data_IF_310572379089
#
_entry.id   IF_310572379089
#
_cell.length_a   1.000
_cell.length_b   1.000
_cell.length_c   1.000
_cell.angle_alpha   90.00
_cell.angle_beta   90.00
_cell.angle_gamma   90.00
#
_symmetry.space_group_name_H-M   'P 1'
#
loop_
_entity.id
_entity.type
_entity.pdbx_description
1 polymer ?
#
# COMPACT_ATOMS: atom_id res chain seq x y z
N UNK A 1 3.45 21.38 6.98
CA UNK A 1 3.21 20.05 7.54
C UNK A 1 3.24 19.11 7.01
N UNK A 2 3.50 18.27 5.48
CA UNK A 2 3.73 17.26 5.00
C UNK A 2 5.06 17.01 5.22
N UNK A 3 5.50 18.13 4.81
CA UNK A 3 7.67 17.90 5.00
C UNK A 3 8.20 16.97 6.16
N UNK A 4 8.02 17.31 7.34
CA UNK A 4 8.34 15.98 8.42
C UNK A 4 7.26 14.51 8.50
N UNK A 5 6.69 14.62 7.90
CA UNK A 5 5.57 13.18 7.46
C UNK A 5 6.27 12.29 6.75
N UNK A 6 6.18 13.04 5.07
CA UNK A 6 7.11 12.85 3.70
C UNK A 6 8.56 12.30 3.91
N UNK A 7 9.74 13.14 5.12
CA UNK A 7 10.81 12.54 5.05
C UNK A 7 10.67 11.49 6.07
N UNK A 8 9.73 10.75 6.38
CA UNK A 8 9.72 9.53 7.35
C UNK A 8 8.72 8.69 6.69
N UNK A 9 7.87 8.50 6.05
CA UNK A 9 6.94 8.03 5.76
C UNK A 9 6.70 7.57 3.95
N UNK A 10 7.19 6.78 3.96
CA UNK A 10 6.75 6.28 2.33
C UNK A 10 5.41 6.62 1.82
N UNK A 11 5.09 7.10 0.74
CA UNK A 11 3.59 7.62 -0.26
C UNK A 11 3.83 6.92 -1.32
N UNK A 12 2.36 5.66 -1.44
CA UNK A 12 2.08 4.95 -2.67
C UNK A 12 1.15 5.80 -2.94
N UNK A 13 1.51 6.20 -4.13
CA UNK A 13 -0.03 6.93 -5.39
C UNK A 13 -0.49 6.36 -5.90
N UNK A 14 -1.60 6.17 -5.68
CA UNK A 14 -2.54 5.86 -7.65
C UNK A 14 -2.43 7.17 -8.16
N UNK A 15 -2.70 7.36 -9.10
CA UNK A 15 -2.97 8.82 -10.03
C UNK A 15 -4.30 8.42 -9.98
N UNK A 16 -4.52 10.01 -10.38
CA UNK A 16 -6.62 10.64 -10.42
C UNK A 16 -6.81 11.13 -11.61
N UNK A 17 -7.91 11.72 -11.90
CA UNK A 17 -8.20 12.73 -12.81
C UNK A 17 -8.24 14.09 -12.97
N UNK A 18 -7.45 14.22 -11.81
CA UNK A 18 -6.94 15.57 -11.40
C UNK A 18 -5.40 15.62 -11.62
N UNK A 19 -4.36 14.88 -11.36
CA UNK A 19 -3.58 14.40 -12.15
C UNK A 19 -3.16 14.26 -13.60
N UNK A 20 -3.91 13.36 -14.56
CA UNK A 20 -3.49 13.42 -15.76
C UNK A 20 -4.81 14.78 -16.52
N UNK A 21 -4.86 15.86 -15.74
CA UNK A 21 -4.59 17.01 -16.36
C UNK A 21 -3.09 17.74 -16.49
N UNK A 22 -2.17 17.15 -16.23
CA UNK A 22 -0.99 17.77 -16.41
C UNK A 22 0.37 16.40 -16.60
N UNK A 23 -0.30 15.69 -16.15
CA UNK A 23 0.38 14.00 -15.86
C UNK A 23 0.39 12.80 -17.73
N UNK A 24 1.13 12.46 -17.99
CA UNK A 24 0.74 11.12 -18.66
C UNK A 24 1.38 9.83 -18.25
N UNK A 25 0.55 8.87 -18.40
CA UNK A 25 0.90 7.36 -17.59
C UNK A 25 1.51 6.38 -19.01
N UNK A 26 1.29 6.80 -19.96
CA UNK A 26 2.25 5.91 -21.70
C UNK A 26 3.38 6.78 -21.74
N UNK A 27 3.58 7.73 -21.25
CA UNK A 27 5.10 8.58 -21.47
C UNK A 27 5.55 8.63 -20.05
N UNK A 28 5.35 8.46 -19.23
CA UNK A 28 5.79 8.67 -17.31
C UNK A 28 6.03 9.69 -17.15
N UNK A 29 5.25 11.16 -17.66
CA UNK A 29 5.80 12.24 -17.60
C UNK A 29 4.70 13.15 -17.07
N UNK A 30 5.41 14.82 -16.57
CA UNK A 30 4.50 15.52 -15.87
C UNK A 30 4.84 15.71 -14.39
N UNK A 31 3.91 16.29 -13.38
CA UNK A 31 4.44 16.59 -12.05
C UNK A 31 3.81 14.90 -11.90
N UNK A 32 3.43 14.58 -11.75
CA UNK A 32 3.28 13.02 -10.93
C UNK A 32 4.43 12.51 -10.93
N UNK A 33 4.74 11.94 -12.21
CA UNK A 33 5.72 11.13 -12.32
C UNK A 33 7.10 12.02 -12.13
N UNK A 34 7.25 13.22 -12.35
CA UNK A 34 8.36 14.06 -11.58
C UNK A 34 8.45 14.06 -10.30
N UNK A 35 7.05 14.22 -9.41
CA UNK A 35 7.54 13.98 -7.85
C UNK A 35 7.54 12.39 -7.13
N UNK A 36 7.41 11.55 -7.87
CA UNK A 36 6.87 10.29 -7.53
C UNK A 36 7.84 9.48 -8.08
N UNK A 37 8.60 8.34 -7.44
CA UNK A 37 9.36 7.11 -8.10
C UNK A 37 8.87 5.76 -7.88
N UNK A 38 8.21 5.74 -8.75
CA UNK A 38 7.46 4.15 -7.80
C UNK A 38 8.35 3.08 -8.50
N UNK A 39 7.77 1.75 -7.68
CA UNK A 39 8.10 0.13 -8.53
C UNK A 39 7.97 -0.11 -9.70
N UNK A 40 8.79 -0.30 -10.87
CA UNK A 40 8.16 -0.50 -12.30
C UNK A 40 9.08 -1.78 -12.55
N UNK A 41 9.91 -2.22 -11.81
CA UNK A 41 10.70 -3.52 -12.02
C UNK A 41 10.54 -4.72 -10.42
N UNK A 42 9.65 -4.45 -9.78
CA UNK A 42 9.17 -5.27 -8.63
C UNK A 42 10.23 -4.61 -7.14
N UNK A 43 11.17 -3.46 -7.52
CA UNK A 43 11.84 -3.50 -6.52
C UNK A 43 11.14 -3.24 -4.99
N UNK A 44 9.36 -3.17 -4.94
CA UNK A 44 8.86 -3.10 -3.32
C UNK A 44 8.29 -4.69 -2.95
N UNK A 45 8.15 -5.76 -4.16
CA UNK A 45 7.21 -6.75 -4.08
C UNK A 45 6.07 -6.91 -5.53
N UNK A 46 5.50 -8.33 -5.42
CA UNK A 46 4.80 -8.24 -6.44
C UNK A 46 5.71 -8.83 -7.53
N UNK A 47 4.77 -8.69 -8.97
CA UNK A 47 5.87 -8.78 -10.53
C UNK A 47 5.95 -7.37 -11.43
N UNK A 48 6.97 -7.28 -11.99
CA UNK A 48 7.56 -5.87 -12.45
C UNK A 48 6.50 -5.83 -13.79
N UNK A 49 5.70 -3.98 -13.79
CA UNK A 49 5.37 -3.73 -14.88
C UNK A 49 5.96 -3.25 -15.99
N UNK A 50 7.14 -2.90 -15.91
CA UNK A 50 7.68 -2.41 -16.48
C UNK A 50 7.45 -0.74 -17.03
N UNK A 51 6.41 -0.28 -15.96
CA UNK A 51 5.83 1.59 -15.84
C UNK A 51 5.82 1.50 -14.09
N UNK A 52 5.33 2.71 -14.01
CA UNK A 52 5.24 3.73 -13.17
C UNK A 52 3.94 3.66 -12.75
N UNK A 53 2.80 3.79 -13.66
CA UNK A 53 1.32 3.79 -13.71
C UNK A 53 0.40 2.71 -13.11
N UNK A 54 0.97 1.53 -12.86
CA UNK A 54 -0.02 0.72 -11.68
C UNK A 54 1.53 -0.47 -11.61
N UNK A 55 1.06 -0.85 -9.86
CA UNK A 55 2.56 -2.02 -9.93
C UNK A 55 1.48 -2.00 -8.30
N UNK A 56 2.82 -3.48 -7.95
CA UNK A 56 2.53 -3.57 -6.56
C UNK A 56 3.70 -3.37 -5.98
N UNK A 57 3.30 -3.41 -4.04
CA UNK A 57 4.20 -3.75 -3.25
C UNK A 57 3.57 -4.78 -1.54
N UNK A 58 4.67 -5.15 -1.36
CA UNK A 58 4.49 -5.86 -0.24
C UNK A 58 5.19 -4.90 1.20
N UNK A 59 4.34 -5.39 1.84
CA UNK A 59 4.64 -4.78 3.48
C UNK A 59 4.31 -5.59 4.46
N UNK A 60 5.33 -6.24 5.26
CA UNK A 60 4.94 -7.48 6.13
C UNK A 60 4.31 -8.60 5.17
N UNK A 61 2.60 -9.09 6.00
CA UNK A 61 2.03 -10.24 5.44
C UNK A 61 1.29 -10.15 3.89
N UNK A 62 1.14 -8.80 3.71
CA UNK A 62 0.14 -7.54 2.62
C UNK A 62 0.74 -7.47 1.69
N UNK A 63 0.03 -7.56 0.70
CA UNK A 63 0.14 -7.46 -1.12
C UNK A 63 -0.42 -6.22 -0.97
N UNK A 64 0.00 -5.41 -2.00
CA UNK A 64 -0.28 -4.17 -1.90
C UNK A 64 -0.89 -3.94 -3.37
N UNK A 65 -1.78 -3.69 -4.47
CA UNK A 65 -1.88 -3.35 -5.88
C UNK A 65 -2.78 -2.08 -5.82
N UNK A 66 -1.65 -1.59 -6.89
CA UNK A 66 -1.98 -0.31 -7.60
C UNK A 66 -2.52 -0.16 -8.67
N UNK A 67 -3.26 0.37 -9.27
CA UNK A 67 -3.73 0.79 -10.48
C UNK A 67 -4.34 1.74 -11.15
N UNK A 68 -4.22 1.85 -12.43
CA UNK A 68 -4.42 3.43 -12.75
C UNK A 68 -5.75 3.10 -13.68
N UNK A 69 -6.91 3.47 -12.92
CA UNK A 69 -8.17 3.64 -13.34
C UNK A 69 -8.55 4.85 -14.47
N UNK A 70 -7.54 5.89 -14.85
CA UNK A 70 -7.48 6.57 -15.26
C UNK A 70 -7.10 6.79 -16.76
N UNK A 71 -6.43 6.76 -17.19
CA UNK A 71 -5.58 6.29 -18.49
C UNK A 71 -5.41 5.79 -18.77
N UNK A 72 -4.41 4.18 -18.16
CA UNK A 72 -4.71 3.08 -18.49
C UNK A 72 -5.92 2.05 -18.53
N UNK A 73 -5.86 1.08 -19.76
CA UNK A 73 -7.17 0.60 -20.21
C UNK A 73 -7.20 -0.44 -18.65
N UNK A 74 -8.19 -0.80 -18.47
CA UNK A 74 -8.61 -1.87 -17.82
C UNK A 74 -9.95 -2.95 -17.95
N UNK A 75 -9.81 -3.25 -19.57
CA UNK A 75 -10.84 -3.99 -20.61
C UNK A 75 -9.68 -5.50 -20.49
N UNK A 76 -10.24 -6.28 -20.37
CA UNK A 76 -9.80 -7.65 -20.30
C UNK A 76 -8.87 -7.73 -21.48
N UNK A 77 -7.71 -8.68 -21.55
CA UNK A 77 -6.81 -8.51 -22.20
C UNK A 77 -6.11 -7.13 -22.71
N UNK A 78 -6.14 -6.05 -21.61
CA UNK A 78 -5.51 -4.54 -21.63
C UNK A 78 -3.55 -5.34 -20.67
N UNK A 79 -2.64 -4.78 -21.10
CA UNK A 79 -1.43 -4.52 -20.10
C UNK A 79 -1.75 -5.06 -18.79
N UNK A 80 -2.82 -3.83 -18.12
CA UNK A 80 -2.54 -3.77 -16.74
C UNK A 80 -3.88 -4.75 -16.32
N UNK A 81 -4.75 -5.52 -17.06
CA UNK A 81 -5.61 -6.61 -16.85
C UNK A 81 -4.59 -7.54 -16.82
N UNK A 82 -3.74 -8.02 -17.71
CA UNK A 82 -3.36 -9.31 -18.13
C UNK A 82 -1.83 -9.62 -16.78
N UNK A 83 -1.58 -8.21 -16.59
CA UNK A 83 -0.12 -8.35 -15.00
C UNK A 83 -1.62 -8.51 -13.80
N UNK A 84 -2.57 -7.92 -13.37
CA UNK A 84 -3.14 -8.14 -12.38
C UNK A 84 -3.75 -9.40 -12.57
N UNK A 85 -3.93 -10.64 -13.20
CA UNK A 85 -4.03 -11.76 -12.97
C UNK A 85 -3.22 -12.72 -12.82
N UNK A 86 -1.76 -12.49 -13.42
CA UNK A 86 -0.30 -12.80 -13.23
C UNK A 86 0.09 -12.16 -12.16
N UNK A 87 -0.23 -11.59 -11.43
CA UNK A 87 0.33 -10.43 -9.95
C UNK A 87 -0.52 -11.68 -8.61
N UNK A 88 -1.84 -11.20 -8.86
CA UNK A 88 -2.45 -12.03 -8.15
C UNK A 88 -2.02 -13.55 -8.22
N UNK A 89 -1.94 -14.05 -9.11
CA UNK A 89 -1.37 -15.55 -9.39
C UNK A 89 -0.04 -15.90 -8.75
N UNK A 90 0.76 -15.06 -8.03
CA UNK A 90 1.95 -15.34 -8.13
C UNK A 90 2.26 -15.24 -6.47
N UNK A 91 1.61 -13.69 -6.39
CA UNK A 91 1.60 -13.49 -4.43
C UNK A 91 1.41 -14.58 -3.80
N UNK A 92 2.08 -14.90 -2.47
CA UNK A 92 2.09 -15.75 -1.13
C UNK A 92 1.77 -14.89 -0.38
N UNK A 93 1.36 -14.12 -0.27
CA UNK A 93 0.73 -12.91 1.06
C UNK A 93 -0.20 -13.34 1.30
N UNK A 94 -0.55 -12.96 2.79
CA UNK A 94 -2.09 -13.39 3.49
C UNK A 94 -2.97 -12.30 3.18
N UNK A 95 -2.41 -11.08 3.21
CA UNK A 95 -3.47 -10.39 3.14
C UNK A 95 -3.41 -9.64 1.64
N UNK A 96 -4.45 -9.20 0.77
CA UNK A 96 -4.54 -8.27 -0.60
C UNK A 96 -5.32 -7.52 -0.85
N UNK A 97 -4.56 -6.20 -0.31
CA UNK A 97 -5.34 -5.11 -0.45
C UNK A 97 -5.16 -3.82 -1.99
N UNK A 98 -6.43 -3.89 -2.68
CA UNK A 98 -5.96 -2.88 -3.90
C UNK A 98 -6.69 -1.64 -3.61
N UNK A 99 -6.27 -0.81 -4.45
CA UNK A 99 -7.01 0.50 -4.72
C UNK A 99 -6.21 1.28 -5.97
N UNK A 100 -7.14 2.50 -6.27
CA UNK A 100 -7.50 2.86 -7.28
C UNK A 100 -7.85 4.15 -7.32
N UNK A 101 -8.37 5.07 -8.10
CA UNK A 101 -9.11 6.26 -8.16
C UNK A 101 -10.35 6.21 -8.70
N UNK A 102 -10.76 5.75 -9.34
CA UNK A 102 -12.34 6.03 -9.74
C UNK A 102 -13.22 4.10 -8.65
N UNK A 103 -13.95 4.55 -8.02
CA UNK A 103 -15.16 3.28 -7.10
C UNK A 103 -15.95 2.77 -7.77
N UNK A 104 -15.57 1.42 -7.78
CA UNK A 104 -16.71 0.36 -8.52
C UNK A 104 -17.85 0.77 -8.13
N UNK A 105 -18.02 1.06 -6.65
CA UNK A 105 -19.60 1.43 -6.16
C UNK A 105 -19.52 2.58 -5.29
N UNK A 106 -20.20 3.95 -5.94
CA UNK A 106 -20.30 4.81 -5.18
C UNK A 106 -22.18 5.54 -5.88
N UNK A 107 -22.78 5.98 -4.89
CA UNK A 107 -23.56 7.24 -5.26
C UNK A 107 -23.46 8.40 -4.31
N UNK A 108 -21.98 8.97 -4.09
CA UNK A 108 -21.64 10.06 -3.49
C UNK A 108 -22.00 11.48 -4.94
N UNK A 109 -20.79 11.84 -4.83
CA UNK A 109 -20.93 13.21 -5.89
C UNK A 109 -20.40 12.31 -7.23
N UNK A 110 -19.97 10.94 -7.49
CA UNK A 110 -20.18 10.16 -8.63
C UNK A 110 -20.68 8.93 -8.45
N UNK A 111 -21.58 8.36 -9.52
CA UNK A 111 -22.04 7.69 -9.81
C UNK A 111 -21.79 6.62 -10.40
N UNK A 112 -21.79 5.68 -10.12
CA UNK A 112 -21.30 3.98 -10.35
C UNK A 112 -21.84 3.59 -11.05
N UNK A 113 -23.35 3.76 -11.52
CA UNK A 113 -24.23 3.03 -12.65
C UNK A 113 -24.33 3.95 -14.01
N UNK A 114 -23.88 5.14 -14.13
CA UNK A 114 -23.96 6.43 -15.10
C UNK A 114 -22.43 6.35 -15.77
N UNK A 115 -21.28 6.26 -14.58
CA UNK A 115 -20.25 7.06 -15.07
C UNK A 115 -19.20 5.71 -16.12
N UNK A 116 -18.82 5.85 -16.92
CA UNK A 116 -17.91 4.75 -17.81
C UNK A 116 -16.71 4.07 -17.39
N UNK A 117 -15.52 4.43 -16.64
CA UNK A 117 -14.81 4.95 -15.43
C UNK A 117 -15.01 3.56 -14.27
N UNK A 118 -15.83 4.08 -13.56
CA UNK A 118 -16.76 3.45 -12.73
C UNK A 118 -17.33 2.31 -13.07
N UNK A 119 -18.03 1.90 -13.78
CA UNK A 119 -18.40 1.05 -14.34
C UNK A 119 -17.20 0.15 -15.14
N UNK A 120 -16.77 0.03 -15.88
CA UNK A 120 -15.40 -0.45 -16.24
C UNK A 120 -14.78 -1.00 -15.20
N UNK A 121 -14.17 -0.34 -13.88
CA UNK A 121 -13.80 -0.52 -12.87
C UNK A 121 -14.60 -1.67 -11.96
N UNK A 122 -15.88 -1.56 -11.57
CA UNK A 122 -16.99 -2.97 -11.21
C UNK A 122 -16.89 -3.97 -12.29
N UNK A 123 -16.46 -3.63 -13.83
CA UNK A 123 -16.93 -5.00 -14.44
C UNK A 123 -15.48 -5.78 -15.11
N UNK A 124 -14.86 -5.22 -15.18
CA UNK A 124 -12.99 -5.51 -15.58
C UNK A 124 -12.25 -5.80 -14.68
N UNK A 125 -12.40 -5.06 -13.34
CA UNK A 125 -11.02 -5.20 -12.34
C UNK A 125 -11.42 -6.47 -11.04
N UNK A 126 -12.77 -6.01 -10.54
CA UNK A 126 -13.45 -6.86 -9.98
C UNK A 126 -13.75 -8.06 -9.90
N UNK A 127 -14.02 -9.00 -10.75
CA UNK A 127 -14.44 -10.67 -10.92
C UNK A 127 -12.72 -10.82 -10.89
N UNK A 128 -11.53 -10.40 -11.14
CA UNK A 128 -10.27 -10.54 -11.50
C UNK A 128 -9.67 -10.53 -9.70
N UNK A 129 -9.71 -9.39 -9.19
CA UNK A 129 -9.83 -9.36 -7.29
C UNK A 129 -10.61 -10.18 -6.76
N UNK A 130 -11.87 -10.60 -6.82
CA UNK A 130 -12.40 -11.09 -6.28
C UNK A 130 -12.35 -12.78 -6.25
N UNK A 131 -11.58 -12.86 -7.63
CA UNK A 131 -11.04 -14.47 -7.86
C UNK A 131 -9.58 -15.12 -7.81
N UNK A 132 -8.90 -13.38 -7.14
CA UNK A 132 -7.21 -13.31 -6.58
C UNK A 132 -7.81 -13.73 -4.92
N UNK A 133 -8.57 -13.32 -4.61
CA UNK A 133 -8.98 -13.61 -3.12
C UNK A 133 -8.79 -12.06 -2.69
N UNK A 134 -8.89 -10.96 -2.82
CA UNK A 134 -8.59 -9.64 -2.79
C UNK A 134 -9.66 -9.53 -1.59
N UNK A 135 -9.25 -8.67 -0.29
CA UNK A 135 -9.68 -8.75 0.80
C UNK A 135 -10.17 -7.19 1.27
N UNK A 136 -9.64 -6.15 0.67
CA UNK A 136 -10.28 -4.83 0.53
C UNK A 136 -9.96 -3.96 0.00
N UNK A 137 -10.78 -3.14 -0.81
CA UNK A 137 -10.84 -2.57 -2.10
C UNK A 137 -11.06 -0.73 -1.60
N UNK A 138 -9.78 0.01 -1.77
CA UNK A 138 -9.97 1.62 -1.20
C UNK A 138 -9.78 2.26 -2.78
N UNK A 139 -11.01 3.10 -2.89
CA UNK A 139 -11.39 4.31 -4.45
C UNK A 139 -11.08 5.47 -3.26
N UNK A 140 -10.85 6.31 -4.36
CA UNK A 140 -11.66 7.83 -4.28
C UNK A 140 -12.44 8.43 -5.26
N UNK A 141 -12.35 9.72 -5.35
CA UNK A 141 -13.53 10.35 -6.75
C UNK A 141 -14.17 11.10 -6.32
N UNK A 142 -15.07 10.28 -5.89
CA UNK A 142 -16.20 10.71 -4.35
C UNK A 142 -15.83 11.06 -3.31
N UNK A 143 -16.45 12.43 -3.55
CA UNK A 143 -16.13 13.14 -2.32
C UNK A 143 -16.68 12.79 -1.09
N UNK A 144 -16.79 11.83 -0.63
CA UNK A 144 -17.42 11.09 0.52
C UNK A 144 -16.80 10.16 1.21
N UNK A 145 -17.29 9.70 2.59
CA UNK A 145 -16.53 8.29 2.67
C UNK A 145 -17.77 7.29 2.49
N UNK A 146 -17.73 6.41 1.90
CA UNK A 146 -18.65 5.18 1.46
C UNK A 146 -18.04 3.88 1.88
N UNK A 147 -18.61 3.18 2.85
CA UNK A 147 -18.12 1.57 2.90
C UNK A 147 -19.46 0.36 2.29
N UNK A 148 -18.89 -0.98 1.83
CA UNK A 148 -19.95 -1.44 1.76
C UNK A 148 -19.64 -2.65 2.79
N UNK A 149 -21.01 -3.66 2.58
CA UNK A 149 -21.22 -4.85 3.47
C UNK A 149 -20.14 -6.09 2.64
N UNK A 150 -19.57 -7.28 3.06
CA UNK A 150 -18.93 -7.91 2.55
C UNK A 150 -19.11 -8.41 1.51
N UNK A 151 -19.22 -8.62 -0.08
CA UNK A 151 -19.49 -8.60 -0.91
C UNK A 151 -18.60 -9.38 -2.29
N UNK A 152 -19.68 -10.06 -2.87
CA UNK A 152 -19.11 -11.33 -4.07
C UNK A 152 -19.85 -10.99 -5.18
N UNK A 153 -19.09 -11.33 -6.52
CA UNK A 153 -20.43 -11.20 -7.66
C UNK A 153 -21.21 -10.09 -8.03
N UNK A 154 -20.69 -8.87 -7.83
CA UNK A 154 -21.94 -7.76 -7.90
C UNK A 154 -21.39 -7.04 -9.25
N UNK A 155 -21.32 -7.16 -10.46
CA UNK A 155 -20.31 -6.60 -11.39
C UNK A 155 -21.70 -5.55 -11.85
N UNK A 156 -22.91 -5.67 -11.86
CA UNK A 156 -23.90 -4.85 -12.40
C UNK A 156 -24.14 -3.43 -12.04
N UNK A 157 -25.09 -2.92 -12.04
CA UNK A 157 -25.86 -1.87 -12.15
C UNK A 157 -26.38 -2.07 -10.20
N UNK A 158 -26.51 -0.80 -9.34
CA UNK A 158 -27.16 -1.17 -8.40
C UNK A 158 -28.78 -1.56 -8.14
N UNK A 159 -28.91 -1.66 -8.85
CA UNK A 159 -30.45 -1.78 -9.23
C UNK A 159 -30.53 -3.47 -9.58
N UNK A 160 -29.39 -4.14 -9.67
CA UNK A 160 -29.55 -5.47 -9.49
C UNK A 160 -28.69 -6.39 -8.52
N UNK A 161 -28.43 -5.34 -7.82
CA UNK A 161 -28.02 -6.18 -6.73
C UNK A 161 -28.59 -6.90 -5.29
N UNK A 162 -28.52 -8.37 -5.75
CA UNK A 162 -29.17 -9.21 -4.76
C UNK A 162 -28.59 -9.53 -3.71
N UNK A 163 -28.35 -8.59 -2.63
CA UNK A 163 -28.16 -9.46 -1.37
C UNK A 163 -28.27 -10.84 -0.61
N UNK A 164 -28.91 -11.60 -1.00
CA UNK A 164 -29.18 -13.38 -1.01
C UNK A 164 -27.85 -13.61 -1.99
N UNK A 165 -27.55 -13.13 -2.67
CA UNK A 165 -26.59 -14.03 -3.83
C UNK A 165 -25.34 -13.26 -3.93
N UNK A 166 -25.38 -11.70 -3.55
CA UNK A 166 -24.05 -10.83 -3.80
C UNK A 166 -23.61 -10.47 -2.32
N UNK A 167 -23.73 -10.45 -1.47
CA UNK A 167 -23.95 -10.11 -0.05
C UNK A 167 -23.47 -11.33 0.76
N UNK A 168 -22.01 -11.70 1.17
CA UNK A 168 -21.39 -13.31 1.81
C UNK A 168 -21.75 -12.72 3.32
N UNK A 169 -21.72 -11.23 3.84
CA UNK A 169 -22.34 -11.46 5.08
C UNK A 169 -22.77 -9.09 5.26
N UNK A 170 -23.70 -9.16 5.38
CA UNK A 170 -24.58 -7.57 5.51
C UNK A 170 -24.43 -7.47 7.17
N UNK A 171 -23.63 -7.88 7.70
CA UNK A 171 -23.72 -7.05 8.94
C UNK A 171 -22.94 -5.71 8.89
N UNK A 172 -22.10 -5.33 9.58
CA UNK A 172 -21.66 -4.08 10.31
C UNK A 172 -20.54 -4.15 10.60
N UNK A 173 -19.66 -5.19 10.22
CA UNK A 173 -18.69 -5.35 10.68
C UNK A 173 -17.78 -5.16 11.83
N UNK A 174 -18.49 -5.09 12.64
CA UNK A 174 -18.02 -4.39 13.99
C UNK A 174 -17.92 -5.38 15.03
N UNK A 175 -17.19 -5.50 16.26
CA UNK A 175 -17.06 -7.19 16.73
C UNK A 175 -17.88 -6.37 17.81
N UNK A 176 -18.27 -5.75 18.40
CA UNK A 176 -19.16 -4.98 19.18
C UNK A 176 -20.57 -5.09 18.54
N UNK A 177 -20.73 -5.08 17.49
CA UNK A 177 -21.98 -4.43 16.56
C UNK A 177 -22.81 -6.37 16.15
N UNK A 178 -22.43 -6.45 14.74
CA UNK A 178 -23.08 -7.61 14.57
C UNK A 178 -21.89 -8.84 14.10
N UNK A 179 -20.59 -9.12 14.78
CA UNK A 179 -19.57 -9.54 14.40
C UNK A 179 -18.56 -9.14 13.65
N UNK A 180 -17.68 -9.59 13.53
CA UNK A 180 -16.35 -8.72 12.65
C UNK A 180 -16.96 -9.94 10.81
N UNK A 181 -16.80 -9.35 9.70
CA UNK A 181 -16.21 -10.49 8.99
C UNK A 181 -14.97 -11.47 9.03
N UNK A 182 -15.47 -12.55 8.36
CA UNK A 182 -15.17 -13.82 8.39
C UNK A 182 -14.63 -14.04 6.94
N UNK A 183 -13.18 -14.35 6.65
CA UNK A 183 -12.98 -15.01 5.55
C UNK A 183 -12.71 -16.64 6.30
N UNK A 184 -12.54 -18.22 5.36
CA UNK A 184 -12.62 -19.01 6.10
C UNK A 184 -11.17 -19.38 5.81
N UNK A 185 -10.10 -18.98 4.94
CA UNK A 185 -8.87 -19.44 4.43
C UNK A 185 -8.04 -18.45 5.19
N UNK A 186 -6.71 -18.71 5.82
CA UNK A 186 -5.70 -17.90 5.87
C UNK A 186 -5.16 -17.22 5.07
N UNK A 187 -5.09 -17.71 3.46
CA UNK A 187 -4.51 -16.83 2.32
C UNK A 187 -5.45 -17.18 1.69
N UNK A 188 -4.87 -15.70 0.34
CA UNK A 188 -6.25 -15.53 -0.47
C UNK A 188 -6.83 -16.38 -1.27
N UNK A 189 -8.06 -16.39 -1.09
CA UNK A 189 -9.16 -17.67 -1.45
C UNK A 189 -9.71 -16.70 -2.69
N UNK A 190 -10.06 -17.25 -4.15
CA UNK A 190 -11.38 -16.68 -4.58
C UNK A 190 -13.00 -16.86 -4.14
N UNK A 191 -13.04 -15.89 -4.19
CA UNK A 191 -14.97 -16.09 -3.86
C UNK A 191 -14.97 -15.87 -2.23
N UNK A 192 -14.18 -15.60 -1.59
CA UNK A 192 -14.52 -15.25 -0.22
C UNK A 192 -15.20 -14.06 0.54
N UNK A 193 -15.07 -13.04 -0.78
CA UNK A 193 -15.76 -11.62 -0.72
C UNK A 193 -14.53 -10.29 -0.66
N UNK A 194 -15.09 -9.66 -0.81
CA UNK A 194 -14.12 -8.20 0.04
C UNK A 194 -15.18 -7.08 0.46
N UNK A 195 -14.44 -5.63 1.39
CA UNK A 195 -15.31 -5.10 1.54
C UNK A 195 -14.54 -3.87 0.66
N UNK A 196 -15.54 -2.92 0.14
CA UNK A 196 -15.61 -2.09 -0.66
C UNK A 196 -15.38 -0.54 0.03
N UNK A 197 -14.44 0.37 0.12
CA UNK A 197 -14.30 1.50 0.70
C UNK A 197 -14.25 2.96 -0.68
N UNK A 198 -14.93 3.59 -0.54
CA UNK A 198 -14.75 5.02 -0.79
C UNK A 198 -14.39 5.96 -0.08
N UNK A 199 -13.09 6.34 0.17
CA UNK A 199 -11.98 7.01 0.94
C UNK A 199 -12.11 8.27 0.12
N UNK A 200 -12.52 9.38 -0.47
CA UNK A 200 -12.40 10.24 -1.13
C UNK A 200 -12.75 11.40 -0.53
N UNK A 201 -12.97 11.84 0.68
CA UNK A 201 -13.14 12.47 1.34
C UNK A 201 -12.21 13.54 2.21
N UNK A 202 -11.12 13.54 1.76
CA UNK A 202 -9.63 13.57 2.90
C UNK A 202 -9.25 15.08 2.57
N UNK A 203 -10.02 15.69 1.13
CA UNK A 203 -10.05 17.21 1.51
C UNK A 203 -11.16 18.10 1.18
N UNK A 204 -12.01 17.64 0.40
CA UNK A 204 -13.29 17.94 0.10
C UNK A 204 -14.65 16.65 0.48
N UNK A 205 -15.68 17.65 0.71
CA UNK A 205 -16.73 16.50 0.42
C UNK A 205 -17.79 17.43 -0.06
N UNK A 206 -18.92 16.36 -0.97
CA UNK A 206 -20.03 16.82 -1.04
C UNK A 206 -21.29 16.49 -0.38
N UNK A 207 -22.20 17.31 0.47
CA UNK A 207 -23.32 16.89 1.06
C UNK A 207 -24.40 17.16 0.29
N UNK A 208 -24.67 17.10 -0.79
CA UNK A 208 -25.88 16.94 -1.33
C UNK A 208 -26.18 15.82 -2.99
N UNK A 209 -25.16 14.67 -2.32
CA UNK A 209 -25.37 13.18 -3.36
C UNK A 209 -26.30 12.63 -2.05
N UNK A 210 -26.80 11.91 -3.37
CA UNK A 210 -28.16 10.66 -2.77
C UNK A 210 -26.94 10.07 -1.39
N UNK A 211 -26.08 9.30 -1.99
CA UNK A 211 -25.50 8.24 -0.93
C UNK A 211 -25.79 7.36 -0.29
N UNK A 212 -26.83 6.46 -1.55
CA UNK A 212 -28.04 5.64 -1.10
C UNK A 212 -27.33 4.45 -1.76
N UNK A 213 -26.41 4.55 -2.27
CA UNK A 213 -25.96 2.63 -3.42
C UNK A 213 -26.30 1.86 -2.50
N UNK A 214 -27.37 0.57 -2.89
CA UNK A 214 -27.42 -0.17 -2.11
C UNK A 214 -26.80 -1.32 -1.25
N UNK A 215 -25.33 -1.30 -1.99
CA UNK A 215 -24.53 -2.33 -1.16
C UNK A 215 -23.64 -1.72 0.01
N UNK A 216 -23.63 -0.20 0.62
CA UNK A 216 -23.06 0.56 1.51
C UNK A 216 -23.91 0.14 2.60
N UNK A 217 -23.02 -0.26 3.55
CA UNK A 217 -23.26 -0.11 5.04
C UNK A 217 -23.43 1.26 5.64
N UNK A 218 -22.14 1.91 5.03
CA UNK A 218 -22.24 3.26 6.17
C UNK A 218 -21.77 4.13 4.46
N UNK A 219 -21.93 5.08 4.78
CA UNK A 219 -22.45 6.40 3.59
C UNK A 219 -22.17 7.41 4.55
N UNK A 220 -21.22 8.22 4.35
CA UNK A 220 -20.98 9.86 5.49
C UNK A 220 -20.68 11.09 4.58
N UNK A 221 -21.46 12.26 4.34
CA UNK A 221 -20.76 13.30 3.59
C UNK A 221 -19.92 14.39 5.03
N UNK A 222 -18.93 13.47 5.02
CA UNK A 222 -17.89 14.21 6.40
C UNK A 222 -16.62 13.92 5.89
N UNK A 223 -15.56 14.53 6.15
CA UNK A 223 -13.68 14.64 5.84
C UNK A 223 -13.34 13.74 7.01
N UNK A 224 -12.49 13.10 6.40
CA UNK A 224 -11.62 11.99 7.02
C UNK A 224 -10.93 11.72 5.91
N UNK A 225 -10.04 10.23 7.08
CA UNK A 225 -9.16 9.68 6.72
C UNK A 225 -9.31 7.60 7.19
N UNK A 226 -9.00 7.37 6.04
CA UNK A 226 -9.28 5.44 6.56
C UNK A 226 -7.69 5.30 6.96
N UNK A 227 -7.40 4.47 8.23
CA UNK A 227 -6.55 4.31 8.71
C UNK A 227 -6.78 2.46 9.05
N UNK A 228 -5.55 1.70 8.67
CA UNK A 228 -6.15 0.40 8.22
C UNK A 228 -4.54 -0.07 9.79
N UNK A 229 -5.28 -1.12 10.73
CA UNK A 229 -4.66 -1.96 11.61
C UNK A 229 -4.73 -3.39 11.09
N UNK A 230 -3.21 -3.78 10.55
CA UNK A 230 -3.40 -5.12 10.76
C UNK A 230 -2.57 -6.32 11.60
N UNK A 231 -3.02 -7.12 12.12
CA UNK A 231 -2.37 -7.76 13.34
C UNK A 231 -2.74 -9.23 12.75
N UNK A 232 -1.63 -9.57 12.38
CA UNK A 232 -1.48 -11.48 12.14
C UNK A 232 -3.12 -11.42 11.49
N UNK A 233 -3.67 -12.48 11.37
CA UNK A 233 -4.59 -12.45 10.91
C UNK A 233 -6.59 -11.50 11.27
N UNK A 234 -6.41 -10.42 11.51
CA UNK A 234 -6.98 -9.72 11.89
C UNK A 234 -6.93 -8.37 11.62
N UNK A 235 -7.51 -7.45 10.06
CA UNK A 235 -7.64 -6.40 9.87
C UNK A 235 -8.67 -5.46 10.57
N UNK A 236 -8.76 -4.40 10.73
CA UNK A 236 -9.27 -3.53 11.98
C UNK A 236 -9.03 -2.01 11.08
N UNK A 237 -10.06 -1.81 10.31
CA UNK A 237 -10.57 -0.17 9.57
C UNK A 237 -11.39 0.53 9.89
N UNK A 238 -10.64 2.06 10.60
CA UNK A 238 -11.33 3.09 11.05
C UNK A 238 -11.57 4.20 10.08
N UNK A 239 -12.84 5.02 9.93
CA UNK A 239 -12.79 6.16 9.41
C UNK A 239 -12.75 7.20 10.26
N UNK A 240 -11.45 8.07 10.25
CA UNK A 240 -11.24 8.91 11.14
C UNK A 240 -11.32 10.60 10.96
N UNK A 241 -12.92 11.38 11.21
CA UNK A 241 -13.04 12.52 10.63
C UNK A 241 -12.15 13.48 10.84
N UNK A 242 -12.20 14.91 10.41
CA UNK A 242 -11.40 15.94 10.45
C UNK A 242 -11.53 16.54 12.10
N UNK A 243 -12.52 15.67 12.49
CA UNK A 243 -12.61 16.01 14.31
C UNK A 243 -11.65 14.70 15.29
N UNK A 244 -11.14 13.87 14.35
CA UNK A 244 -10.47 13.20 15.35
C UNK A 244 -11.39 12.24 15.63
N UNK A 245 -12.63 12.25 15.55
CA UNK A 245 -13.58 11.01 15.53
C UNK A 245 -13.84 10.07 14.61
N UNK A 246 -13.41 8.68 15.37
CA UNK A 246 -13.96 7.31 14.47
C UNK A 246 -15.33 7.19 14.51
N UNK A 247 -15.70 7.98 13.19
CA UNK A 247 -16.82 8.02 12.53
C UNK A 247 -17.92 6.47 11.88
N UNK A 248 -16.82 5.48 11.73
CA UNK A 248 -17.00 4.42 10.76
C UNK A 248 -16.10 3.46 11.66
N UNK A 249 -16.43 2.24 11.28
CA UNK A 249 -15.35 0.60 11.61
C UNK A 249 -15.75 -0.47 11.17
N UNK A 250 -15.17 -1.05 11.01
CA UNK A 250 -15.16 -2.94 10.94
C UNK A 250 -13.80 -3.52 11.21
N UNK A 251 -14.45 -4.76 11.15
CA UNK A 251 -13.01 -5.65 11.19
C UNK A 251 -13.34 -7.02 10.55
N UNK A 252 -11.82 -7.58 9.85
CA UNK A 252 -11.99 -8.54 9.41
C UNK A 252 -11.13 -9.87 9.83
N UNK A 253 -11.44 -10.62 9.80
CA UNK A 253 -10.83 -12.06 10.17
C UNK A 253 -10.71 -13.11 9.20
N UNK A 254 -9.25 -13.49 9.34
CA UNK A 254 -8.86 -14.96 8.62
C UNK A 254 -9.11 -15.88 9.27
N UNK A 255 -9.99 -17.47 9.14
CA UNK A 255 -9.87 -18.25 10.02
C UNK A 255 -8.62 -19.33 9.26
N UNK A 256 -7.67 -19.51 10.84
CA UNK A 256 -6.48 -20.85 9.96
C UNK A 256 -5.44 -20.54 10.84
N UNK A 257 -4.80 -21.36 10.87
CA UNK A 257 -3.09 -20.84 11.52
C UNK A 257 -2.26 -20.55 10.32
N UNK A 258 -1.95 -19.68 9.81
CA UNK A 258 -0.77 -19.32 9.74
C UNK A 258 0.72 -19.55 10.43
N UNK A 259 2.06 -19.95 10.17
CA UNK A 259 3.22 -20.30 10.69
C UNK A 259 3.03 -18.84 10.68
N UNK A 260 3.21 -18.08 11.65
CA UNK A 260 3.77 -16.60 12.04
C UNK A 260 5.16 -16.61 12.16
N UNK A 261 5.51 -15.78 10.63
CA UNK A 261 6.94 -15.19 10.41
C UNK A 261 7.58 -15.40 12.11
N UNK A 262 8.69 -15.74 12.24
CA UNK A 262 9.54 -15.32 13.15
C UNK A 262 10.39 -14.10 13.35
N UNK A 263 9.53 -12.89 13.64
CA UNK A 263 10.60 -11.38 13.32
C UNK A 263 11.83 -11.60 13.90
N UNK A 264 12.96 -12.14 13.76
CA UNK A 264 14.21 -11.92 13.85
C UNK A 264 14.61 -10.57 13.54
N UNK A 265 14.63 -9.60 14.65
CA UNK A 265 15.92 -8.36 14.74
C UNK A 265 17.01 -8.52 14.45
N UNK A 266 17.71 -8.27 13.04
CA UNK A 266 18.59 -8.56 12.85
C UNK A 266 19.65 -7.12 12.94
N UNK A 267 19.35 -6.16 13.07
CA UNK A 267 19.54 -4.72 13.46
C UNK A 267 18.51 -3.83 14.06
N UNK A 268 19.23 -3.59 15.53
CA UNK A 268 19.33 -2.62 16.54
C UNK A 268 19.90 -1.90 16.84
N UNK A 269 19.04 -0.64 17.50
CA UNK A 269 19.79 0.80 17.82
C UNK A 269 20.84 -0.11 19.03
N UNK A 270 22.21 0.44 19.19
CA UNK A 270 23.25 0.31 19.85
C UNK A 270 24.07 -0.77 18.99
N UNK A 271 23.86 -1.11 18.06
CA UNK A 271 24.78 -2.28 16.90
C UNK A 271 26.19 -1.65 16.88
N UNK A 272 27.09 -2.53 17.04
CA UNK A 272 28.42 -1.94 16.14
C UNK A 272 28.15 -2.46 14.81
N UNK A 273 28.82 -1.01 14.27
CA UNK A 273 29.03 -1.19 12.90
C UNK A 273 30.83 -0.77 12.17
N UNK A 274 31.16 -1.31 11.44
CA UNK A 274 32.23 -0.70 10.95
C UNK A 274 31.89 0.76 10.07
N UNK A 275 33.13 1.39 10.59
CA UNK A 275 33.09 2.99 9.70
C UNK A 275 34.03 3.38 9.36
N UNK A 276 34.25 3.87 8.25
CA UNK A 276 35.55 4.77 7.51
C UNK A 276 34.67 6.14 7.10
N UNK A 277 35.71 6.70 7.68
CA UNK A 277 35.37 8.31 8.23
C UNK A 277 36.30 9.25 7.80
N UNK A 278 37.53 8.59 6.60
CA UNK A 278 38.86 9.67 6.23
C UNK A 278 38.59 10.66 5.20
N UNK A 279 37.05 10.49 4.78
CA UNK A 279 36.24 11.17 3.87
C UNK A 279 37.02 10.70 2.62
N UNK A 280 38.00 10.00 1.82
CA UNK A 280 38.16 8.66 0.90
C UNK A 280 37.00 8.57 0.25
N UNK A 281 36.99 8.81 -0.92
CA UNK A 281 36.06 8.26 -1.77
C UNK A 281 36.19 6.87 -2.67
N UNK A 282 35.75 5.64 -1.80
CA UNK A 282 35.50 4.38 -2.00
C UNK A 282 35.03 3.48 -3.27
N UNK A 283 34.73 4.79 -4.08
CA UNK A 283 33.65 4.29 -5.19
C UNK A 283 32.45 3.12 -4.71
N UNK A 284 32.49 2.12 -5.63
CA UNK A 284 30.99 1.12 -5.74
C UNK A 284 32.06 -0.03 -4.88
N UNK A 285 33.33 0.10 -4.85
CA UNK A 285 34.13 -1.52 -4.59
C UNK A 285 33.71 -2.37 -3.16
N UNK A 286 33.13 -1.10 -2.18
CA UNK A 286 33.16 -1.37 -0.90
C UNK A 286 31.53 -2.02 -0.39
N UNK A 287 30.75 -2.26 -1.73
CA UNK A 287 29.57 -2.62 -1.35
C UNK A 287 29.92 -3.99 -1.84
N UNK A 288 30.43 -4.71 -2.42
CA UNK A 288 30.77 -5.88 -2.22
C UNK A 288 30.73 -6.80 -1.08
N UNK A 289 30.01 -8.26 -0.84
CA UNK A 289 29.80 -8.72 0.21
C UNK A 289 31.39 -8.87 0.61
N UNK A 290 31.89 -9.64 -0.16
CA UNK A 290 33.39 -10.17 -0.11
C UNK A 290 34.68 -8.98 -0.15
N UNK A 291 34.18 -7.75 0.09
CA UNK A 291 35.07 -6.27 0.61
C UNK A 291 35.89 -6.86 1.85
N UNK A 292 37.15 -6.48 1.95
CA UNK A 292 37.23 -6.98 3.58
C UNK A 292 37.32 -5.43 3.95
N UNK A 293 36.49 -4.95 4.94
CA UNK A 293 36.38 -3.57 5.68
C UNK A 293 37.12 -3.97 7.47
N UNK A 294 37.84 -5.22 7.35
CA UNK A 294 38.88 -5.82 8.84
C UNK A 294 39.19 -4.17 9.26
N UNK A 295 39.84 -3.63 8.22
CA UNK A 295 40.65 -2.69 8.61
C UNK A 295 39.62 -1.36 9.52
N UNK A 296 38.16 -0.96 9.15
CA UNK A 296 37.43 0.04 9.18
C UNK A 296 37.83 0.16 11.09
N UNK A 297 37.45 1.20 11.34
CA UNK A 297 36.88 1.63 13.09
C UNK A 297 35.81 0.79 13.14
N UNK A 298 35.67 0.56 14.13
CA UNK A 298 33.85 0.17 14.78
C UNK A 298 33.73 0.56 16.01
N UNK A 299 31.90 0.66 16.13
CA UNK A 299 31.71 1.65 17.17
C UNK A 299 30.00 1.50 16.84
N UNK A 300 29.47 1.37 18.10
CA UNK A 300 27.62 1.22 18.05
C UNK A 300 26.96 2.41 17.39
N UNK A 301 26.11 2.54 16.68
CA UNK A 301 25.12 2.88 16.36
C UNK A 301 24.59 3.90 17.80
N UNK A 302 24.10 4.80 17.81
CA UNK A 302 24.13 6.29 16.43
C UNK A 302 25.53 6.26 15.91
N UNK A 303 26.10 6.32 15.18
CA UNK A 303 27.13 6.86 14.13
C UNK A 303 27.01 8.47 13.52
N UNK A 304 27.71 9.37 14.04
CA UNK A 304 27.74 11.40 13.50
C UNK A 304 28.22 11.91 14.49
N UNK A 305 27.73 13.01 14.46
CA UNK A 305 28.61 13.87 15.34
C UNK A 305 27.53 15.52 15.27
N UNK A 306 27.63 15.61 16.63
CA UNK A 306 27.41 17.24 16.61
C UNK A 306 25.65 17.28 17.56
N UNK A 307 25.36 16.01 18.06
CA UNK A 307 24.20 15.52 18.87
C UNK A 307 24.79 14.91 20.02
N UNK A 308 24.03 14.99 21.18
CA UNK A 308 24.10 14.96 22.44
C UNK A 308 23.72 13.05 22.68
N UNK A 309 22.93 12.40 21.68
CA UNK A 309 22.38 10.85 21.45
C UNK A 309 23.42 10.47 20.33
N UNK A 310 24.72 10.86 20.09
CA UNK A 310 25.05 10.10 19.20
C UNK A 310 26.48 9.56 20.15
N UNK A 311 26.36 7.46 19.40
CA UNK A 311 27.34 6.89 20.41
C UNK A 311 28.34 6.28 20.04
N UNK A 312 28.75 6.68 18.49
CA UNK A 312 30.08 6.92 18.02
C UNK A 312 30.22 8.12 17.15
N UNK A 313 30.98 8.64 17.50
CA UNK A 313 31.61 10.02 17.07
C UNK A 313 32.43 10.02 15.70
N UNK A 314 31.81 10.28 14.47
CA UNK A 314 32.76 10.19 13.29
C UNK A 314 33.32 11.31 12.89
N UNK A 315 34.58 11.12 12.49
CA UNK A 315 35.43 12.05 11.83
C UNK A 315 34.89 12.91 10.69
N UNK A 316 34.60 14.53 10.69
CA UNK A 316 34.28 15.30 9.57
C UNK A 316 35.65 15.96 8.67
N UNK A 317 36.82 15.63 9.71
CA UNK A 317 37.83 16.20 8.83
C UNK A 317 38.27 17.61 10.13
N UNK A 318 39.58 18.36 9.61
CA UNK A 318 39.87 19.22 10.68
C UNK A 318 39.04 20.40 11.07
N UNK A 319 38.27 20.20 9.64
CA UNK A 319 37.59 21.92 8.79
C UNK A 319 36.10 21.71 9.08
N UNK A 320 35.37 22.33 10.01
CA UNK A 320 33.69 22.25 9.91
C UNK A 320 33.00 23.23 8.65
N UNK A 321 34.07 24.08 8.50
CA UNK A 321 33.39 24.49 6.96
C UNK A 321 33.40 23.68 5.62
N UNK A 322 34.41 22.44 6.00
CA UNK A 322 34.49 21.94 4.88
C UNK A 322 34.56 20.62 5.59
N UNK A 323 33.27 19.53 6.10
CA UNK A 323 33.33 18.44 6.26
C UNK A 323 33.59 17.55 5.02
N UNK A 324 33.89 16.14 5.23
CA UNK A 324 34.35 14.67 4.90
C UNK A 324 33.10 14.67 3.97
N UNK A 325 32.93 14.64 2.34
CA UNK A 325 31.63 14.16 1.54
C UNK A 325 31.05 13.05 1.78
N UNK A 326 31.89 11.90 2.15
CA UNK A 326 31.37 10.95 2.11
C UNK A 326 31.70 9.80 3.61
N UNK A 327 30.85 9.31 4.15
CA UNK A 327 31.39 7.93 5.16
C UNK A 327 30.42 7.02 5.06
N UNK A 328 31.09 6.23 5.29
CA UNK A 328 31.07 4.86 4.58
C UNK A 328 30.43 3.74 6.32
N UNK A 329 29.36 3.32 6.38
CA UNK A 329 28.86 2.21 7.20
C UNK A 329 28.69 1.03 6.65
N UNK A 330 29.23 -0.66 7.65
CA UNK A 330 28.94 -1.60 7.04
C UNK A 330 28.72 -2.60 8.07
N UNK A 331 27.63 -3.33 7.81
CA UNK A 331 27.69 -4.17 8.92
C UNK A 331 27.26 -5.34 8.06
N UNK A 332 28.20 -6.95 8.80
CA UNK A 332 27.71 -8.27 8.18
C UNK A 332 26.18 -8.79 9.15
N UNK A 333 25.36 -9.18 8.02
CA UNK A 333 24.34 -9.92 9.00
C UNK A 333 24.09 -11.01 8.31
N UNK A 334 24.04 -12.60 9.19
CA UNK A 334 24.11 -13.72 8.41
C UNK A 334 22.27 -13.98 8.48
N UNK A 335 21.60 -14.15 7.42
CA UNK A 335 20.06 -14.53 7.52
C UNK A 335 20.05 -15.95 6.96
N UNK A 336 19.42 -16.78 8.00
CA UNK A 336 19.11 -18.13 7.95
C UNK A 336 18.39 -18.47 6.71
N UNK A 337 17.35 -17.92 6.56
CA UNK A 337 16.77 -18.13 5.11
C UNK A 337 15.95 -16.24 4.46
N UNK A 338 16.22 -16.47 3.39
CA UNK A 338 15.12 -15.25 2.47
C UNK A 338 14.29 -15.75 1.76
N UNK A 339 13.15 -15.25 2.38
CA UNK A 339 11.92 -15.80 2.00
C UNK A 339 11.48 -14.89 0.59
N UNK A 340 12.23 -13.65 0.66
CA UNK A 340 12.38 -12.25 -0.24
C UNK A 340 13.20 -12.05 -0.65
N UNK A 341 14.07 -12.16 -2.00
CA UNK A 341 15.57 -11.28 -2.50
C UNK A 341 15.20 -9.98 -2.49
N UNK A 342 15.28 -9.16 -1.16
CA UNK A 342 14.98 -7.86 -1.36
C UNK A 342 16.43 -7.44 -2.45
N UNK A 343 16.00 -6.55 -3.04
CA UNK A 343 16.89 -6.14 -3.98
C UNK A 343 17.76 -5.03 -4.14
N UNK A 344 19.30 -5.24 -4.01
CA UNK A 344 20.30 -4.44 -3.73
C UNK A 344 20.85 -5.14 -2.15
N UNK A 345 20.24 -6.04 -1.59
CA UNK A 345 21.03 -7.22 -0.46
C UNK A 345 21.38 -8.03 -1.37
N UNK A 346 22.82 -7.82 -1.96
CA UNK A 346 23.82 -9.00 -2.27
C UNK A 346 24.49 -10.09 -1.28
N UNK A 347 23.69 -10.91 -1.69
CA UNK A 347 23.96 -11.83 -0.63
C UNK A 347 24.85 -12.88 -1.05
#
# INVERSE_FOLDING_TARGET
>A
MYEPLLRRTAVWPTIGNHDAHSADSATQSGPYYDIFTLPSQAEAGGLATGTEAYYAWDYANIHFIVLDSQETATSPGSAQHTWLIADLAATTQEWIIAYWHHPPYSKGSHDSDTEGKLIQARQNLLPVLEAGGVDLVLTGHSHSYERSMLLDSHYDVSANFDPSTMALDTGDGRVGGSGAYRKANPFPSAHEGAVYVVAGSSGSVNTSSPLDHPVMISSLPRRGSVVIDLEGDQLSAMFLDDLGVVADEFTMVKDGVTPSPTWVREVEFGDVWRYEDSGTDLGVLWRDPAYDASSWATGPAPLGFGESYIATTVSFGSNPLNMHRTIYFRRELVIDCVPNPVDGLQL
#
